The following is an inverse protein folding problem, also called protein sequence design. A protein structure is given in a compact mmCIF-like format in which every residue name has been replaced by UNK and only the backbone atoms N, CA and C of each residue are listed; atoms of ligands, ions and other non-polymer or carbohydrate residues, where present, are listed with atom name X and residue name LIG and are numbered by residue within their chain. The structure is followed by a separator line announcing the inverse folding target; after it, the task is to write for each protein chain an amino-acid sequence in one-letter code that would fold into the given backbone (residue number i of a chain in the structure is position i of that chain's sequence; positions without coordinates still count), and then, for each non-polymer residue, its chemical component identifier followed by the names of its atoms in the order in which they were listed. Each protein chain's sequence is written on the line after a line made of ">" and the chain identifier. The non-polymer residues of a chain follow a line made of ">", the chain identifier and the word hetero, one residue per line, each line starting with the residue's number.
data_IF_374872365037
#
_entry.id   IF_374872365037
#
_cell.length_a   1.000
_cell.length_b   1.000
_cell.length_c   1.000
_cell.angle_alpha   90.00
_cell.angle_beta   90.00
_cell.angle_gamma   90.00
#
_symmetry.space_group_name_H-M   'P 1'
#
loop_
_entity.id
_entity.type
_entity.pdbx_description
1 polymer ?
#
# COMPACT_ATOMS: atom_id res chain seq x y z
N UNK A 1 76.97 53.64 -18.65
CA UNK A 1 76.22 53.64 -17.55
C UNK A 1 74.43 54.33 -18.54
N UNK A 2 73.33 53.57 -18.66
CA UNK A 2 73.19 53.67 -19.66
C UNK A 2 72.24 54.76 -20.62
N UNK A 3 72.70 55.96 -21.56
CA UNK A 3 72.39 56.67 -22.31
C UNK A 3 70.74 56.64 -22.22
N UNK A 4 69.85 57.14 -21.74
CA UNK A 4 68.61 57.34 -21.60
C UNK A 4 68.59 58.19 -22.90
N UNK A 5 68.18 57.36 -23.82
CA UNK A 5 68.22 58.53 -25.80
C UNK A 5 66.57 58.45 -25.42
N UNK A 6 66.21 59.97 -25.30
CA UNK A 6 64.66 60.58 -25.75
C UNK A 6 64.67 60.49 -26.78
N UNK A 7 63.69 59.18 -27.30
CA UNK A 7 63.20 59.51 -28.56
C UNK A 7 62.36 60.68 -28.79
N UNK A 8 62.91 61.29 -29.92
CA UNK A 8 62.11 62.71 -30.58
C UNK A 8 60.83 62.30 -30.20
N UNK A 9 59.58 63.17 -30.21
CA UNK A 9 58.16 63.35 -30.26
C UNK A 9 58.06 64.09 -31.08
N UNK A 10 57.80 63.07 -32.21
CA UNK A 10 57.24 64.19 -33.42
C UNK A 10 55.64 63.96 -33.81
N UNK A 11 55.03 65.22 -33.83
CA UNK A 11 53.18 65.30 -33.64
C UNK A 11 52.64 65.64 -35.60
N UNK A 12 52.20 65.51 -35.69
CA UNK A 12 51.48 65.38 -36.80
C UNK A 12 51.59 66.74 -37.74
N UNK A 13 51.70 67.79 -37.15
CA UNK A 13 51.61 69.01 -37.23
C UNK A 13 53.28 69.81 -37.72
N UNK A 14 54.17 68.86 -37.34
CA UNK A 14 55.85 69.53 -37.44
C UNK A 14 56.00 69.18 -38.66
N UNK A 15 56.24 70.94 -39.06
CA UNK A 15 56.67 71.45 -39.87
C UNK A 15 58.18 71.29 -41.10
N UNK A 16 58.66 70.89 -40.10
CA UNK A 16 59.97 70.50 -40.45
C UNK A 16 60.67 69.45 -40.91
N UNK A 17 59.52 68.42 -41.33
CA UNK A 17 59.52 67.62 -41.88
C UNK A 17 58.97 66.94 -43.43
N UNK A 18 60.41 66.51 -44.43
CA UNK A 18 59.79 66.34 -46.00
C UNK A 18 58.64 65.78 -46.13
N UNK A 19 57.98 66.03 -47.14
CA UNK A 19 56.35 65.59 -47.24
C UNK A 19 56.45 63.79 -47.49
N UNK A 20 57.76 62.85 -47.24
CA UNK A 20 57.27 61.91 -47.75
C UNK A 20 57.65 61.21 -45.69
N UNK A 21 58.57 62.24 -45.29
CA UNK A 21 58.55 61.58 -44.10
C UNK A 21 57.56 62.04 -43.21
N UNK A 22 56.80 62.70 -43.61
CA UNK A 22 55.27 63.03 -42.78
C UNK A 22 54.13 62.26 -43.29
N UNK A 23 53.93 61.65 -44.68
CA UNK A 23 53.19 60.80 -44.92
C UNK A 23 53.58 59.14 -43.74
N UNK A 24 54.63 58.85 -44.26
CA UNK A 24 55.32 58.00 -43.52
C UNK A 24 54.54 57.88 -41.83
N UNK A 25 55.20 58.96 -41.39
CA UNK A 25 54.65 58.96 -39.64
C UNK A 25 53.16 59.18 -39.36
N UNK A 26 52.48 59.41 -40.13
CA UNK A 26 51.01 59.09 -40.36
C UNK A 26 50.57 58.27 -40.66
N UNK A 27 51.06 57.45 -41.60
CA UNK A 27 50.73 56.22 -42.01
C UNK A 27 50.86 54.88 -40.67
N UNK A 28 52.35 55.27 -40.14
CA UNK A 28 52.51 54.54 -38.91
C UNK A 28 51.57 54.29 -37.47
N UNK A 29 51.35 55.93 -37.36
CA UNK A 29 50.31 56.75 -36.22
C UNK A 29 49.21 55.99 -36.74
N UNK A 30 48.24 55.96 -37.70
CA UNK A 30 47.07 55.29 -38.19
C UNK A 30 46.95 53.80 -38.15
N UNK A 31 48.30 53.05 -38.13
CA UNK A 31 48.55 51.74 -38.00
C UNK A 31 48.69 51.29 -37.09
N UNK A 32 48.83 52.09 -35.73
CA UNK A 32 48.94 52.07 -34.22
C UNK A 32 47.60 52.55 -33.85
N UNK A 33 47.04 53.23 -34.26
CA UNK A 33 45.32 53.75 -33.48
C UNK A 33 44.85 52.84 -33.56
N UNK A 34 44.68 51.96 -34.63
CA UNK A 34 44.04 50.90 -35.62
C UNK A 34 44.20 49.81 -34.61
N UNK A 35 45.53 49.61 -34.48
CA UNK A 35 46.11 48.28 -33.71
C UNK A 35 45.68 48.76 -32.18
N UNK A 36 45.56 49.85 -31.47
CA UNK A 36 44.56 50.43 -30.51
C UNK A 36 43.25 49.58 -29.85
N UNK A 37 42.92 50.39 -31.22
CA UNK A 37 41.49 50.38 -31.14
C UNK A 37 40.84 49.30 -31.26
N UNK A 38 41.50 48.28 -32.05
CA UNK A 38 40.96 46.44 -32.24
C UNK A 38 41.84 45.90 -30.96
N UNK A 39 42.81 45.84 -30.74
CA UNK A 39 43.61 45.76 -28.74
C UNK A 39 41.93 45.55 -27.55
N UNK A 40 41.70 47.12 -27.65
CA UNK A 40 40.39 47.27 -26.64
C UNK A 40 39.16 47.16 -26.71
N UNK A 41 38.84 46.77 -28.50
CA UNK A 41 37.73 45.97 -28.60
C UNK A 41 37.31 44.45 -28.26
N UNK A 42 38.59 43.76 -28.55
CA UNK A 42 39.07 42.33 -28.13
C UNK A 42 38.87 41.91 -26.95
N UNK A 43 39.33 43.09 -26.24
CA UNK A 43 39.51 42.91 -24.54
C UNK A 43 38.36 43.42 -23.79
N UNK A 44 37.13 44.27 -24.51
CA UNK A 44 35.63 44.51 -24.24
C UNK A 44 34.80 43.32 -24.39
N UNK A 45 35.36 42.49 -25.41
CA UNK A 45 34.76 41.86 -25.81
C UNK A 45 34.96 40.14 -24.88
N UNK A 46 36.23 39.72 -24.60
CA UNK A 46 37.01 39.37 -23.61
C UNK A 46 36.55 39.34 -22.06
N UNK A 47 36.41 40.50 -21.97
CA UNK A 47 35.64 40.71 -20.14
C UNK A 47 34.29 40.41 -20.21
N UNK A 48 33.47 40.70 -21.34
CA UNK A 48 31.86 40.52 -21.47
C UNK A 48 31.48 39.01 -21.14
N UNK A 49 32.07 38.34 -22.29
CA UNK A 49 31.62 36.86 -22.41
C UNK A 49 31.82 35.87 -20.89
N UNK A 50 33.03 35.96 -20.48
CA UNK A 50 32.99 35.74 -18.96
C UNK A 50 31.84 35.79 -17.45
N UNK A 51 31.49 37.25 -17.70
CA UNK A 51 30.44 37.74 -16.94
C UNK A 51 29.03 36.94 -17.29
N UNK A 52 29.04 37.09 -18.38
CA UNK A 52 27.76 36.56 -19.00
C UNK A 52 27.66 35.26 -18.85
N UNK A 53 28.44 34.72 -19.08
CA UNK A 53 28.38 33.12 -18.64
C UNK A 53 28.82 32.89 -17.33
N UNK A 54 29.06 33.51 -16.12
CA UNK A 54 28.74 33.13 -14.67
C UNK A 54 27.28 33.66 -14.24
N UNK A 55 26.81 34.54 -14.92
CA UNK A 55 25.38 34.49 -14.70
C UNK A 55 24.55 33.70 -15.50
N UNK A 56 25.08 32.75 -16.09
CA UNK A 56 24.05 31.99 -17.10
C UNK A 56 24.38 30.70 -15.76
N UNK A 57 25.11 30.71 -15.46
CA UNK A 57 26.08 29.68 -14.14
C UNK A 57 25.18 30.09 -13.11
N UNK A 58 25.49 31.08 -12.61
CA UNK A 58 24.20 31.17 -11.39
C UNK A 58 22.70 31.02 -11.53
N UNK A 59 22.27 31.39 -12.35
CA UNK A 59 20.86 31.26 -12.80
C UNK A 59 20.38 29.58 -13.22
N UNK A 60 21.36 29.23 -13.98
CA UNK A 60 21.04 27.15 -13.98
C UNK A 60 21.32 26.51 -12.69
N UNK A 61 22.43 27.18 -11.58
CA UNK A 61 22.11 26.57 -10.18
C UNK A 61 21.10 26.83 -9.36
N UNK A 62 20.38 27.76 -9.71
CA UNK A 62 19.28 28.36 -9.32
C UNK A 62 17.93 27.77 -9.63
N UNK A 63 18.01 27.62 -10.89
CA UNK A 63 17.34 26.76 -11.68
C UNK A 63 16.87 24.87 -10.99
N UNK A 64 18.45 24.52 -10.96
CA UNK A 64 18.94 23.04 -11.00
C UNK A 64 18.39 22.88 -9.07
N UNK A 65 18.79 23.70 -8.68
CA UNK A 65 18.30 23.91 -7.00
C UNK A 65 16.63 23.51 -6.65
N UNK A 66 16.01 25.03 -7.46
CA UNK A 66 14.67 25.07 -7.30
C UNK A 66 13.91 23.39 -7.60
N UNK A 67 14.20 23.18 -8.96
CA UNK A 67 13.83 21.55 -9.96
C UNK A 67 14.47 20.34 -8.78
N UNK A 68 15.83 20.47 -8.05
CA UNK A 68 15.39 19.39 -6.91
C UNK A 68 14.95 19.21 -5.72
N UNK A 69 14.04 20.76 -5.33
CA UNK A 69 13.67 20.88 -3.86
C UNK A 69 11.96 20.65 -4.44
N UNK A 70 11.28 20.75 -5.65
CA UNK A 70 10.05 20.42 -6.01
C UNK A 70 10.16 18.82 -6.29
N UNK A 71 11.05 18.50 -7.16
CA UNK A 71 11.06 16.82 -6.61
C UNK A 71 11.06 16.01 -5.81
N UNK A 72 12.09 16.65 -4.61
CA UNK A 72 11.76 16.70 -3.11
C UNK A 72 10.50 16.60 -2.38
N UNK A 73 9.93 17.57 -2.85
CA UNK A 73 8.54 18.03 -2.67
C UNK A 73 7.56 17.08 -2.86
N UNK A 74 7.47 16.81 -4.11
CA UNK A 74 6.50 15.89 -5.10
C UNK A 74 6.48 14.66 -4.81
N UNK A 75 8.20 14.26 -4.41
CA UNK A 75 8.49 12.61 -3.91
C UNK A 75 7.82 12.27 -2.44
N UNK A 76 7.96 13.06 -1.47
CA UNK A 76 7.23 13.42 0.19
C UNK A 76 5.98 13.08 -0.10
N UNK A 77 5.24 13.98 -0.82
CA UNK A 77 3.89 14.01 -1.03
C UNK A 77 3.18 13.13 -1.57
N UNK A 78 4.07 11.79 -2.31
CA UNK A 78 3.87 11.13 -2.82
C UNK A 78 3.94 9.99 -2.02
N UNK A 79 4.95 9.69 -1.59
CA UNK A 79 5.66 8.99 -0.44
C UNK A 79 4.07 8.98 1.14
N UNK A 80 3.47 10.15 1.22
CA UNK A 80 2.70 10.39 2.23
C UNK A 80 1.40 9.89 2.04
N UNK A 81 1.69 9.72 0.93
CA UNK A 81 0.08 9.78 0.21
C UNK A 81 -0.24 7.61 0.23
N UNK A 82 1.03 7.47 -0.49
CA UNK A 82 0.90 5.72 -0.35
C UNK A 82 0.87 5.51 1.13
N UNK A 83 1.66 5.81 1.97
CA UNK A 83 1.44 5.64 3.35
C UNK A 83 0.13 5.43 3.95
N UNK A 84 -0.64 6.67 3.73
CA UNK A 84 -2.14 6.65 4.27
C UNK A 84 -2.67 5.31 3.66
N UNK A 85 -2.54 5.18 2.25
CA UNK A 85 -3.27 4.00 1.24
C UNK A 85 -2.77 2.59 2.04
N UNK A 86 -1.46 2.55 2.92
CA UNK A 86 -1.21 1.11 2.99
C UNK A 86 -2.00 1.39 4.34
N UNK A 87 -1.93 2.17 5.53
CA UNK A 87 -2.57 2.09 6.32
C UNK A 87 -3.89 2.00 6.79
N UNK A 88 -4.56 2.34 5.53
CA UNK A 88 -6.21 2.06 5.67
C UNK A 88 -6.49 1.15 4.90
N UNK A 89 -5.91 0.38 3.84
CA UNK A 89 -6.04 -1.12 3.85
C UNK A 89 -5.68 -2.23 4.58
N UNK A 90 -4.39 -1.89 5.67
CA UNK A 90 -4.01 -2.65 6.81
C UNK A 90 -5.44 -2.66 8.04
N UNK A 91 -6.20 -1.72 8.02
CA UNK A 91 -7.13 -1.34 8.93
C UNK A 91 -8.35 -2.46 8.26
N UNK A 92 -8.61 -2.75 6.90
CA UNK A 92 -9.38 -3.23 6.62
C UNK A 92 -9.34 -4.83 6.41
N UNK A 93 -8.18 -4.85 6.27
CA UNK A 93 -7.50 -6.71 6.45
C UNK A 93 -7.78 -7.13 8.00
N UNK A 94 -7.40 -6.03 8.89
CA UNK A 94 -7.43 -6.62 9.82
C UNK A 94 -9.00 -7.01 10.51
N UNK A 95 -10.18 -6.03 10.06
CA UNK A 95 -11.30 -6.46 10.30
C UNK A 95 -11.75 -7.39 9.36
N UNK A 96 -11.84 -7.59 7.87
CA UNK A 96 -11.60 -8.70 7.72
C UNK A 96 -10.73 -10.26 8.17
N UNK A 97 -10.12 -10.18 9.41
CA UNK A 97 -8.80 -11.47 9.60
C UNK A 97 -10.10 -11.50 10.66
N UNK A 98 -10.41 -10.68 11.45
CA UNK A 98 -11.41 -10.63 12.97
C UNK A 98 -12.77 -11.89 12.62
N UNK A 99 -13.27 -11.25 11.42
CA UNK A 99 -14.22 -12.15 11.00
C UNK A 99 -14.03 -13.32 10.28
N UNK A 100 -13.02 -13.56 9.42
CA UNK A 100 -12.49 -14.88 9.20
C UNK A 100 -12.52 -15.60 10.27
N UNK A 101 -11.95 -15.38 11.55
CA UNK A 101 -12.45 -16.53 12.71
C UNK A 101 -13.31 -17.10 13.63
N UNK A 102 -14.46 -16.19 12.92
CA UNK A 102 -15.84 -16.66 13.30
C UNK A 102 -16.32 -17.33 12.15
N UNK A 103 -15.76 -17.08 11.39
CA UNK A 103 -16.09 -17.99 9.41
C UNK A 103 -15.66 -19.01 10.10
N UNK A 104 -14.68 -19.08 10.56
CA UNK A 104 -13.84 -20.82 10.70
C UNK A 104 -14.56 -21.48 11.34
N UNK A 105 -14.61 -20.94 13.14
CA UNK A 105 -16.35 -22.01 13.98
C UNK A 105 -17.04 -22.61 13.26
N UNK A 106 -17.70 -21.70 12.56
CA UNK A 106 -19.14 -22.03 11.75
C UNK A 106 -18.55 -23.06 10.50
N UNK A 107 -17.61 -22.90 10.08
CA UNK A 107 -17.27 -24.16 8.35
C UNK A 107 -16.64 -25.26 9.82
N UNK A 108 -15.98 -25.30 10.70
CA UNK A 108 -16.05 -26.52 11.52
C UNK A 108 -17.13 -27.51 12.15
N UNK A 109 -17.87 -26.69 12.67
CA UNK A 109 -19.14 -27.19 12.92
C UNK A 109 -20.22 -27.83 11.95
N UNK A 110 -19.49 -27.11 10.70
CA UNK A 110 -20.76 -27.33 9.24
C UNK A 110 -20.04 -29.31 8.56
N UNK A 111 -18.52 -28.94 8.82
CA UNK A 111 -17.69 -30.08 8.76
C UNK A 111 -17.76 -31.04 9.88
N UNK A 112 -18.17 -30.84 10.82
CA UNK A 112 -18.37 -31.85 12.09
C UNK A 112 -19.55 -32.47 11.97
N UNK A 113 -20.69 -31.44 11.71
CA UNK A 113 -22.14 -32.06 11.09
C UNK A 113 -22.27 -33.31 10.13
N UNK A 114 -21.71 -32.81 8.70
CA UNK A 114 -21.46 -33.63 7.65
C UNK A 114 -20.62 -35.09 8.38
N UNK A 115 -19.78 -35.01 9.04
CA UNK A 115 -18.95 -36.23 9.46
C UNK A 115 -19.94 -37.04 10.21
N UNK A 116 -20.78 -36.75 11.33
CA UNK A 116 -21.77 -37.07 11.90
C UNK A 116 -23.17 -37.75 11.64
N UNK A 117 -23.87 -37.16 10.22
CA UNK A 117 -24.46 -37.56 9.26
C UNK A 117 -24.02 -38.73 8.33
N UNK A 118 -23.11 -38.41 7.87
CA UNK A 118 -22.61 -39.69 7.36
C UNK A 118 -22.22 -40.71 8.72
N UNK A 119 -21.77 -40.94 9.41
CA UNK A 119 -21.59 -41.93 10.12
C UNK A 119 -23.08 -42.31 10.89
N UNK A 120 -23.80 -41.71 10.95
CA UNK A 120 -25.87 -41.95 11.32
C UNK A 120 -26.11 -42.64 10.23
N UNK A 121 -25.31 -42.42 8.89
CA UNK A 121 -26.19 -43.07 7.99
C UNK A 121 -25.61 -44.15 7.54
N UNK A 122 -25.04 -44.92 7.86
CA UNK A 122 -24.45 -46.64 8.02
C UNK A 122 -25.70 -47.46 8.52
N UNK A 123 -25.35 -48.48 8.32
CA UNK A 123 -26.64 -49.88 8.50
C UNK A 123 -26.36 -50.07 10.20
N UNK A 124 -25.10 -50.00 10.79
CA UNK A 124 -24.98 -50.00 12.10
C UNK A 124 -23.97 -48.89 12.78
N UNK A 125 -25.29 -47.84 13.26
CA UNK A 125 -24.33 -46.37 13.14
C UNK A 125 -23.57 -46.50 14.76
N UNK A 126 -23.93 -47.47 15.43
CA UNK A 126 -22.75 -48.24 16.93
C UNK A 126 -21.55 -48.61 16.45
N UNK A 127 -21.40 -48.93 15.38
CA UNK A 127 -19.85 -49.65 15.16
C UNK A 127 -18.81 -48.39 15.12
N UNK A 128 -19.44 -47.19 14.88
CA UNK A 128 -18.94 -45.76 14.56
C UNK A 128 -19.15 -44.80 16.31
N UNK A 129 -19.62 -45.56 17.18
CA UNK A 129 -19.54 -44.72 18.39
C UNK A 129 -18.69 -43.75 18.48
N UNK A 130 -17.50 -44.17 19.04
CA UNK A 130 -15.88 -43.76 19.14
C UNK A 130 -15.79 -42.32 17.94
N UNK A 131 -16.08 -42.52 16.82
CA UNK A 131 -16.08 -41.41 15.55
C UNK A 131 -16.88 -40.57 15.92
N UNK A 132 -18.38 -40.70 15.92
CA UNK A 132 -19.42 -40.00 16.14
C UNK A 132 -19.22 -38.68 17.54
N UNK A 133 -18.28 -39.57 18.70
CA UNK A 133 -18.34 -38.70 19.79
C UNK A 133 -17.45 -38.03 19.35
N UNK A 134 -15.87 -38.25 19.01
CA UNK A 134 -15.01 -37.26 18.35
C UNK A 134 -15.74 -36.18 17.58
N UNK A 135 -16.70 -36.36 16.74
CA UNK A 135 -16.89 -35.31 15.86
C UNK A 135 -18.35 -34.47 17.17
N UNK A 136 -19.28 -35.14 17.85
CA UNK A 136 -19.49 -34.36 18.85
C UNK A 136 -19.13 -33.04 19.49
N UNK A 137 -17.42 -33.71 20.15
CA UNK A 137 -17.23 -33.06 20.83
C UNK A 137 -16.52 -31.92 20.02
N UNK A 138 -15.92 -32.31 19.11
CA UNK A 138 -15.14 -31.11 18.16
C UNK A 138 -16.83 -30.12 17.46
N UNK A 139 -18.27 -30.20 17.31
CA UNK A 139 -19.20 -29.84 17.58
C UNK A 139 -19.33 -28.72 18.36
N UNK A 140 -18.74 -29.38 19.69
CA UNK A 140 -19.36 -28.82 20.74
C UNK A 140 -17.78 -27.41 20.78
N UNK A 141 -16.67 -27.81 20.83
CA UNK A 141 -16.18 -26.86 20.66
C UNK A 141 -15.75 -25.71 19.54
N UNK A 142 -16.28 -26.25 18.66
CA UNK A 142 -16.32 -24.99 16.98
C UNK A 142 -17.91 -24.26 18.04
N UNK A 143 -19.12 -24.90 18.94
CA UNK A 143 -19.58 -23.94 18.83
C UNK A 143 -19.13 -22.94 20.23
N UNK A 144 -18.20 -23.23 21.36
CA UNK A 144 -17.20 -22.15 22.29
C UNK A 144 -16.67 -21.59 21.49
N UNK A 145 -15.70 -21.69 20.15
CA UNK A 145 -14.76 -20.83 19.74
C UNK A 145 -16.16 -19.73 18.93
N UNK A 146 -16.56 -20.21 18.83
CA UNK A 146 -17.55 -18.90 17.44
C UNK A 146 -18.06 -18.30 18.97
N UNK A 147 -18.76 -18.80 19.68
CA UNK A 147 -18.98 -17.78 21.06
C UNK A 147 -18.25 -16.82 21.69
N UNK A 148 -16.87 -17.10 21.58
CA UNK A 148 -15.73 -16.63 22.04
C UNK A 148 -15.41 -15.72 20.79
N UNK A 149 -15.36 -15.81 19.66
CA UNK A 149 -14.74 -14.69 18.50
C UNK A 149 -15.84 -13.79 18.40
N UNK A 150 -17.03 -14.22 18.73
CA UNK A 150 -18.02 -13.19 18.38
C UNK A 150 -18.01 -12.13 19.04
N UNK A 151 -17.90 -12.58 20.72
CA UNK A 151 -17.37 -11.63 21.40
C UNK A 151 -16.40 -10.67 21.41
N UNK A 152 -15.17 -11.03 20.78
CA UNK A 152 -13.91 -10.17 20.59
C UNK A 152 -14.10 -9.74 19.66
N UNK A 153 -14.94 -9.91 18.31
CA UNK A 153 -15.44 -8.95 16.91
C UNK A 153 -15.88 -8.41 17.74
N UNK A 154 -16.98 -8.22 18.47
CA UNK A 154 -18.23 -7.06 19.05
C UNK A 154 -17.18 -6.29 19.74
N UNK A 155 -16.12 -6.95 21.02
CA UNK A 155 -15.39 -5.61 21.44
C UNK A 155 -14.56 -5.14 20.49
N UNK A 156 -13.88 -5.39 19.28
CA UNK A 156 -13.52 -4.95 18.20
C UNK A 156 -14.13 -3.75 17.53
N UNK A 157 -15.10 -4.12 17.26
CA UNK A 157 -16.06 -2.91 16.77
C UNK A 157 -16.44 -1.84 17.42
N UNK A 158 -16.44 -2.15 18.75
CA UNK A 158 -16.90 -0.75 19.93
C UNK A 158 -15.23 0.04 20.17
N UNK A 159 -14.11 -0.96 20.04
CA UNK A 159 -12.69 0.19 20.18
C UNK A 159 -12.24 0.17 19.04
N UNK A 160 -12.44 -0.01 18.27
CA UNK A 160 -11.38 0.29 16.98
C UNK A 160 -12.10 1.74 16.42
N UNK A 161 -11.44 3.01 16.75
CA UNK A 161 -12.27 4.40 15.65
C UNK A 161 -12.04 4.23 14.18
N UNK A 162 -11.52 3.97 13.97
CA UNK A 162 -11.01 3.93 12.17
C UNK A 162 -11.69 2.60 11.67
N UNK A 163 -12.46 1.55 12.22
CA UNK A 163 -12.70 0.54 11.16
C UNK A 163 -14.20 0.99 10.16
N UNK A 164 -13.88 0.37 9.41
CA UNK A 164 -14.46 0.61 8.02
C UNK A 164 -15.91 0.51 7.43
N UNK A 165 -16.80 1.18 7.46
CA UNK A 165 -17.89 0.98 8.49
C UNK A 165 -19.23 -0.19 7.78
N UNK A 166 -17.96 -0.22 5.73
CA UNK A 166 -19.15 -0.73 4.56
C UNK A 166 -19.00 -2.45 5.36
N UNK A 167 -17.75 -3.01 5.82
CA UNK A 167 -16.86 -3.78 5.97
C UNK A 167 -17.42 -4.46 6.98
N UNK A 168 -17.79 -3.80 8.01
CA UNK A 168 -18.60 -4.24 9.53
C UNK A 168 -19.96 -4.30 9.22
N UNK A 169 -20.65 -3.16 8.59
CA UNK A 169 -22.17 -3.81 8.03
C UNK A 169 -22.38 -4.93 7.22
N UNK A 170 -21.29 -5.54 6.27
CA UNK A 170 -21.29 -6.96 5.38
C UNK A 170 -21.18 -7.71 6.82
N UNK A 171 -19.95 -7.83 7.67
CA UNK A 171 -19.97 -8.55 8.55
C UNK A 171 -21.14 -8.88 9.40
N UNK A 172 -21.63 -7.73 10.28
CA UNK A 172 -22.97 -7.70 10.91
C UNK A 172 -23.82 -8.75 10.32
N UNK A 173 -24.08 -8.63 8.77
CA UNK A 173 -25.52 -9.02 8.59
C UNK A 173 -24.77 -10.55 8.12
N UNK A 174 -23.83 -11.21 7.80
CA UNK A 174 -23.99 -12.67 8.13
C UNK A 174 -23.79 -12.71 9.58
N UNK A 175 -22.88 -12.15 10.48
CA UNK A 175 -22.66 -12.79 11.96
C UNK A 175 -23.90 -12.81 12.84
N UNK A 176 -25.05 -12.45 11.84
CA UNK A 176 -26.96 -12.73 12.42
C UNK A 176 -27.31 -13.78 12.47
N UNK A 177 -26.73 -14.24 10.88
CA UNK A 177 -27.07 -15.77 10.52
C UNK A 177 -26.19 -16.24 11.07
N UNK A 178 -25.28 -16.31 10.92
CA UNK A 178 -24.22 -17.50 12.08
C UNK A 178 -25.05 -17.39 13.52
N UNK A 179 -25.13 -16.48 14.48
CA UNK A 179 -25.97 -16.69 15.44
C UNK A 179 -26.98 -17.63 15.48
N UNK A 180 -27.98 -17.56 14.81
CA UNK A 180 -28.94 -18.35 14.52
C UNK A 180 -28.96 -19.41 13.80
N UNK A 181 -28.12 -20.12 13.17
CA UNK A 181 -27.62 -20.77 13.32
C UNK A 181 -26.92 -22.07 14.43
N UNK A 182 -25.92 -21.18 14.89
CA UNK A 182 -25.09 -21.89 16.04
C UNK A 182 -25.59 -21.50 17.48
N UNK A 183 -26.79 -21.00 17.41
CA UNK A 183 -27.98 -21.23 18.61
C UNK A 183 -28.97 -22.08 18.26
N UNK A 184 -28.87 -22.44 17.37
CA UNK A 184 -30.27 -23.62 17.02
C UNK A 184 -30.01 -24.82 18.10
N UNK A 185 -31.58 -25.15 18.66
CA UNK A 185 -32.06 -25.52 19.54
C UNK A 185 -31.85 -27.42 18.94
N UNK A 186 -31.79 -27.42 17.86
CA UNK A 186 -32.05 -28.89 16.87
C UNK A 186 -29.79 -29.49 17.39
N UNK A 187 -29.16 -27.95 17.16
CA UNK A 187 -27.45 -28.32 17.02
C UNK A 187 -27.23 -29.01 19.09
N UNK A 188 -28.32 -28.21 19.44
CA UNK A 188 -27.92 -28.39 21.66
C UNK A 188 -28.99 -29.84 21.64
N UNK A 189 -30.09 -30.62 21.02
CA UNK A 189 -30.54 -31.59 20.91
C UNK A 189 -29.76 -32.98 20.41
N UNK A 190 -28.78 -32.22 18.97
CA UNK A 190 -27.56 -33.24 18.52
C UNK A 190 -26.23 -33.21 19.36
N UNK A 191 -25.90 -32.36 19.85
CA UNK A 191 -24.86 -32.42 20.61
C UNK A 191 -24.69 -33.46 22.45
N UNK A 192 -26.63 -33.35 22.57
CA UNK A 192 -26.26 -33.99 24.16
C UNK A 192 -27.75 -35.43 24.28
N UNK A 193 -28.33 -35.58 23.14
CA UNK A 193 -28.93 -36.90 22.88
C UNK A 193 -28.87 -37.70 21.96
N UNK A 194 -27.86 -37.45 20.99
CA UNK A 194 -27.03 -38.20 20.28
C UNK A 194 -25.90 -39.57 20.91
N UNK A 195 -25.39 -38.76 21.58
CA UNK A 195 -24.65 -40.09 22.09
C UNK A 195 -25.54 -40.89 23.00
N UNK A 196 -26.50 -40.62 23.89
CA UNK A 196 -27.34 -41.32 24.91
C UNK A 196 -28.20 -42.63 23.53
N UNK A 197 -28.82 -42.10 22.33
CA UNK A 197 -29.19 -43.03 21.17
C UNK A 197 -28.15 -43.77 20.89
N UNK A 198 -27.00 -43.44 20.66
CA UNK A 198 -26.30 -44.66 19.94
C UNK A 198 -25.46 -45.17 20.86
N UNK A 199 -25.47 -45.60 21.86
CA UNK A 199 -25.22 -45.92 23.50
C UNK A 199 -26.62 -46.90 23.79
N UNK A 200 -27.74 -46.46 23.91
CA UNK A 200 -28.87 -47.06 23.62
C UNK A 200 -29.12 -48.24 22.66
N UNK A 201 -28.70 -47.65 21.37
CA UNK A 201 -28.72 -48.75 19.94
C UNK A 201 -30.32 -47.98 19.66
N UNK A 202 -30.92 -47.06 19.91
CA UNK A 202 -32.30 -46.58 20.20
C UNK A 202 -32.10 -45.54 18.20
N UNK A 203 -32.18 -47.01 17.30
CA UNK A 203 -32.08 -46.43 16.18
C UNK A 203 -33.11 -45.54 15.36
N UNK A 204 -34.25 -45.50 16.10
CA UNK A 204 -35.80 -44.46 15.34
C UNK A 204 -34.87 -43.43 16.23
N UNK A 205 -34.40 -42.83 17.09
CA UNK A 205 -33.66 -41.69 17.53
C UNK A 205 -32.51 -41.47 16.77
N UNK A 206 -31.93 -42.01 16.60
CA UNK A 206 -30.40 -42.12 15.58
C UNK A 206 -30.95 -41.68 14.35
N UNK A 207 -32.14 -42.29 13.59
CA UNK A 207 -32.38 -41.46 12.64
C UNK A 207 -32.86 -40.41 12.28
N UNK A 208 -33.60 -39.87 13.73
CA UNK A 208 -34.17 -38.12 14.17
C UNK A 208 -32.73 -37.20 13.68
N UNK A 209 -31.76 -37.76 14.45
CA UNK A 209 -30.64 -36.97 14.99
C UNK A 209 -29.81 -36.89 13.38
N UNK A 210 -29.72 -37.69 12.54
CA UNK A 210 -29.52 -38.22 11.38
C UNK A 210 -30.17 -37.15 10.29
N UNK A 211 -31.51 -37.29 10.07
CA UNK A 211 -32.19 -35.46 9.76
C UNK A 211 -32.23 -34.55 9.80
N UNK A 212 -31.65 -34.66 11.68
CA UNK A 212 -31.29 -32.97 12.04
C UNK A 212 -30.24 -32.17 11.45
N UNK A 213 -29.13 -33.46 11.27
CA UNK A 213 -27.76 -33.06 11.19
C UNK A 213 -28.07 -32.70 9.54
N UNK A 214 -28.21 -33.79 8.42
CA UNK A 214 -28.82 -33.37 6.99
C UNK A 214 -29.18 -32.25 6.90
N UNK A 215 -30.19 -31.57 7.68
CA UNK A 215 -31.06 -30.45 7.45
C UNK A 215 -30.06 -29.12 7.80
N UNK A 216 -29.01 -29.11 8.58
CA UNK A 216 -28.33 -28.17 8.92
C UNK A 216 -26.78 -28.09 8.46
N UNK A 217 -26.33 -28.86 7.92
CA UNK A 217 -24.91 -29.06 7.18
C UNK A 217 -25.01 -28.19 5.80
N UNK A 218 -26.76 -28.40 4.83
CA UNK A 218 -26.22 -27.44 3.59
C UNK A 218 -26.49 -26.03 3.96
N UNK A 219 -27.03 -26.07 5.18
CA UNK A 219 -27.28 -24.36 5.12
C UNK A 219 -26.41 -23.74 5.94
N UNK A 220 -25.08 -24.30 6.99
CA UNK A 220 -23.81 -23.62 7.51
C UNK A 220 -23.10 -23.93 6.11
N UNK A 221 -23.36 -25.29 4.76
CA UNK A 221 -22.26 -25.20 3.86
C UNK A 221 -22.74 -23.68 3.19
N UNK A 222 -23.79 -23.50 2.92
CA UNK A 222 -24.32 -22.33 1.50
C UNK A 222 -23.73 -21.03 2.45
N UNK A 223 -24.33 -20.67 3.59
CA UNK A 223 -23.78 -19.32 4.20
C UNK A 223 -22.18 -19.30 3.95
N UNK A 224 -21.11 -20.23 4.34
CA UNK A 224 -19.80 -20.03 4.00
C UNK A 224 -19.31 -19.89 2.63
N UNK A 225 -19.98 -20.58 1.67
CA UNK A 225 -19.58 -20.75 0.53
C UNK A 225 -20.02 -19.11 -0.09
N UNK A 226 -21.25 -18.98 0.30
CA UNK A 226 -21.52 -17.18 -0.22
C UNK A 226 -20.36 -15.97 -0.02
N UNK A 227 -20.03 -16.51 1.64
CA UNK A 227 -19.23 -15.58 2.27
C UNK A 227 -17.46 -15.21 1.29
N UNK A 228 -16.83 -16.63 1.16
CA UNK A 228 -15.96 -16.69 0.53
C UNK A 228 -16.00 -16.06 -0.89
N UNK A 229 -16.83 -15.90 -1.55
CA UNK A 229 -16.78 -15.07 -2.93
C UNK A 229 -17.65 -13.83 -2.67
N UNK A 230 -17.99 -12.81 -1.74
CA UNK A 230 -18.54 -11.85 -1.73
C UNK A 230 -17.26 -10.92 -0.84
N UNK A 231 -15.99 -11.71 0.11
CA UNK A 231 -15.06 -11.53 0.72
C UNK A 231 -14.08 -10.91 0.20
N UNK A 232 -13.85 -11.94 -0.95
CA UNK A 232 -13.08 -12.05 -2.09
C UNK A 232 -12.74 -11.02 -3.19
N UNK A 233 -13.62 -10.60 -3.65
CA UNK A 233 -13.75 -8.81 -4.48
C UNK A 233 -13.92 -7.84 -3.75
#
# INVERSE_FOLDING_TARGET
>A
MPHSQSWPIFTENDQSLQPFDRYCIKRVLLSVDRYGDNSIKKERKLNREPKEIKEIKESNDRINASMKNNIEVNQRNHDEQIAKIIEEHDKELEQVKQFLHITEAVYDASESLRHIERYCSNESPENFEGEIAVYLDLLKESKKKFTERVYHFQEFVIYEQNAHQEILNVCKSYLEKFEKLMMKKSLLELCFGLPTAIENKEMVEIEEFKKKAEKLYPVFSLIYTNNIHQTCM
#
